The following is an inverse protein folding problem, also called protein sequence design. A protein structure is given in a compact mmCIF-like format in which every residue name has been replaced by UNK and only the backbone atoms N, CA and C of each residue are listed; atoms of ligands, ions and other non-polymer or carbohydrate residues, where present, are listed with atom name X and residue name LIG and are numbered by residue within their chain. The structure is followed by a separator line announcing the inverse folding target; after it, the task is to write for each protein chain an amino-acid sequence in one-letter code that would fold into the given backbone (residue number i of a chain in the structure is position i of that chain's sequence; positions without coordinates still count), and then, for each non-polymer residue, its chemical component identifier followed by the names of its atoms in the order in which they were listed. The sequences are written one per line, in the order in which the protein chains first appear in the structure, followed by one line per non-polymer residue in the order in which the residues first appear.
data_IF_154402470492
#
_entry.id   IF_154402470492
#
_cell.length_a   1.000
_cell.length_b   1.000
_cell.length_c   1.000
_cell.angle_alpha   90.00
_cell.angle_beta   90.00
_cell.angle_gamma   90.00
#
_symmetry.space_group_name_H-M   'P 1'
#
loop_
_entity.id
_entity.type
_entity.pdbx_description
1 polymer ?
#
# COMPACT_ATOMS: atom_id res chain seq x y z
N UNK A 1 -44.83 -61.43 11.93
CA UNK A 1 -44.93 -60.10 11.74
C UNK A 1 -44.40 -59.36 11.88
N UNK A 2 -43.17 -59.49 13.23
CA UNK A 2 -41.98 -58.29 13.43
C UNK A 2 -40.89 -57.77 12.19
N UNK A 3 -41.04 -58.61 10.95
CA UNK A 3 -39.95 -58.62 10.25
C UNK A 3 -41.00 -57.50 9.27
N UNK A 4 -42.19 -57.90 9.00
CA UNK A 4 -42.90 -57.08 8.03
C UNK A 4 -43.43 -55.66 7.73
N UNK A 5 -43.77 -55.27 9.49
CA UNK A 5 -43.84 -54.22 10.01
C UNK A 5 -42.00 -53.46 9.90
N UNK A 6 -40.94 -53.85 10.11
CA UNK A 6 -39.75 -53.25 9.88
C UNK A 6 -39.64 -53.15 8.58
N UNK A 7 -40.11 -54.05 7.48
CA UNK A 7 -39.67 -53.12 5.99
C UNK A 7 -40.90 -52.08 5.50
N UNK A 8 -41.91 -52.36 6.33
CA UNK A 8 -43.24 -51.11 6.06
C UNK A 8 -42.74 -50.00 6.27
N UNK A 9 -42.01 -50.03 7.23
CA UNK A 9 -41.54 -49.05 8.06
C UNK A 9 -40.64 -47.75 7.43
N UNK A 10 -39.61 -48.78 6.52
CA UNK A 10 -38.46 -48.73 5.61
C UNK A 10 -38.85 -47.59 4.46
N UNK A 11 -40.18 -48.51 3.71
CA UNK A 11 -40.47 -48.08 2.78
C UNK A 11 -41.32 -46.53 3.02
N UNK A 12 -42.10 -46.21 4.12
CA UNK A 12 -42.77 -45.33 4.22
C UNK A 12 -41.34 -44.10 4.53
N UNK A 13 -40.52 -44.35 5.41
CA UNK A 13 -39.28 -43.39 5.59
C UNK A 13 -38.80 -43.20 4.05
N UNK A 14 -38.81 -43.74 3.23
CA UNK A 14 -38.13 -43.85 1.70
C UNK A 14 -39.36 -43.02 1.08
N UNK A 15 -40.74 -42.95 1.02
CA UNK A 15 -41.39 -42.59 0.68
C UNK A 15 -41.48 -40.74 1.23
N UNK A 16 -41.43 -40.56 2.40
CA UNK A 16 -41.22 -39.30 2.93
C UNK A 16 -39.80 -38.62 2.89
N UNK A 17 -38.84 -39.27 2.38
CA UNK A 17 -37.69 -38.54 1.54
C UNK A 17 -37.42 -38.22 0.46
N UNK A 18 -38.28 -38.88 -0.37
CA UNK A 18 -38.90 -38.36 -1.86
C UNK A 18 -39.67 -37.71 -2.38
N UNK A 19 -40.69 -37.21 -1.28
CA UNK A 19 -41.49 -36.38 -1.24
C UNK A 19 -41.31 -35.15 -0.74
N UNK A 20 -40.35 -35.14 0.05
CA UNK A 20 -39.47 -33.91 0.66
C UNK A 20 -38.77 -33.22 -0.28
N UNK A 21 -37.85 -34.25 -1.49
CA UNK A 21 -37.20 -33.60 -2.03
C UNK A 21 -37.67 -32.92 -3.54
N UNK A 22 -39.09 -33.51 -3.49
CA UNK A 22 -39.52 -33.08 -4.78
C UNK A 22 -40.20 -31.94 -4.13
N UNK A 23 -40.83 -31.55 -2.66
CA UNK A 23 -41.15 -30.35 -2.49
C UNK A 23 -39.99 -28.90 -2.70
N UNK A 24 -39.07 -29.46 -2.03
CA UNK A 24 -37.52 -28.35 -2.31
C UNK A 24 -37.28 -27.79 -3.73
N UNK A 25 -37.20 -28.93 -4.66
CA UNK A 25 -37.59 -28.83 -6.11
C UNK A 25 -38.40 -27.58 -6.61
N UNK A 26 -40.05 -28.11 -5.85
CA UNK A 26 -41.02 -26.86 -6.49
C UNK A 26 -41.26 -25.90 -5.44
N UNK A 27 -40.31 -25.57 -4.59
CA UNK A 27 -40.49 -24.31 -3.96
C UNK A 27 -39.53 -23.61 -5.02
N UNK A 28 -38.08 -24.10 -4.87
CA UNK A 28 -36.49 -24.15 -5.75
C UNK A 28 -37.56 -23.19 -6.67
N UNK A 29 -38.29 -24.11 -7.85
CA UNK A 29 -39.13 -23.23 -9.14
C UNK A 29 -39.61 -22.54 -8.63
N UNK A 30 -40.49 -21.91 -7.48
CA UNK A 30 -41.66 -20.85 -7.44
C UNK A 30 -40.79 -19.59 -6.83
N UNK A 31 -39.44 -19.79 -6.29
CA UNK A 31 -38.97 -18.69 -6.13
C UNK A 31 -37.92 -18.01 -7.39
N UNK A 32 -37.81 -18.80 -8.17
CA UNK A 32 -36.68 -18.39 -9.44
C UNK A 32 -38.15 -18.16 -10.24
N UNK A 33 -38.99 -18.69 -10.77
CA UNK A 33 -39.96 -18.29 -11.65
C UNK A 33 -41.01 -17.53 -11.60
N UNK A 34 -41.46 -17.19 -10.09
CA UNK A 34 -42.31 -16.54 -10.01
C UNK A 34 -41.85 -15.40 -9.08
N UNK A 35 -40.93 -15.51 -8.28
CA UNK A 35 -40.74 -13.97 -7.56
C UNK A 35 -38.88 -13.79 -7.91
N UNK A 36 -38.73 -14.28 -9.15
CA UNK A 36 -37.41 -13.76 -10.16
C UNK A 36 -35.76 -13.68 -8.80
N UNK A 37 -36.09 -14.89 -8.13
CA UNK A 37 -35.28 -14.87 -7.22
C UNK A 37 -33.92 -15.39 -8.01
N UNK A 38 -32.29 -15.28 -7.88
CA UNK A 38 -31.53 -15.65 -8.30
C UNK A 38 -31.29 -17.02 -7.90
N UNK A 39 -31.17 -17.52 -8.91
CA UNK A 39 -30.71 -19.61 -9.00
C UNK A 39 -29.79 -19.61 -7.71
N UNK A 40 -29.18 -18.65 -7.46
CA UNK A 40 -27.90 -19.37 -6.03
C UNK A 40 -28.96 -18.90 -4.74
N UNK A 41 -29.78 -18.15 -4.47
CA UNK A 41 -30.63 -17.35 -3.52
C UNK A 41 -31.90 -18.27 -3.04
N UNK A 42 -32.50 -18.91 -3.77
CA UNK A 42 -33.40 -19.70 -4.30
C UNK A 42 -33.03 -21.18 -4.35
N UNK A 43 -31.86 -20.91 -4.73
CA UNK A 43 -30.82 -23.12 -4.28
C UNK A 43 -30.48 -22.99 -2.39
N UNK A 44 -30.35 -21.81 -2.00
CA UNK A 44 -29.93 -21.93 -0.63
C UNK A 44 -31.53 -21.92 0.22
N UNK A 45 -32.76 -20.99 0.12
CA UNK A 45 -33.53 -20.65 0.68
C UNK A 45 -33.85 -21.61 0.77
N UNK A 46 -34.56 -23.08 -0.70
CA UNK A 46 -35.22 -24.11 -0.70
C UNK A 46 -34.17 -25.89 -0.33
N UNK A 47 -32.54 -25.21 0.21
CA UNK A 47 -31.77 -26.00 0.43
C UNK A 47 -31.54 -27.42 -0.28
N UNK A 48 -31.58 -26.80 -1.70
CA UNK A 48 -30.93 -28.04 -2.84
C UNK A 48 -29.39 -27.58 -3.28
N UNK A 49 -28.75 -28.71 -3.68
CA UNK A 49 -27.44 -27.72 -3.98
C UNK A 49 -27.37 -27.23 -5.21
N UNK A 50 -26.39 -26.66 -5.39
CA UNK A 50 -26.59 -25.49 -7.04
C UNK A 50 -26.47 -26.65 -8.29
N UNK A 51 -25.89 -27.73 -8.06
CA UNK A 51 -25.97 -28.77 -9.42
C UNK A 51 -27.17 -29.33 -9.63
N UNK A 52 -28.01 -29.48 -8.29
CA UNK A 52 -29.15 -29.70 -8.90
C UNK A 52 -30.43 -28.72 -9.12
N UNK A 53 -30.38 -27.97 -8.80
CA UNK A 53 -30.82 -26.52 -9.32
C UNK A 53 -30.54 -26.09 -10.62
N UNK A 54 -29.25 -26.17 -11.10
CA UNK A 54 -29.03 -26.24 -12.67
C UNK A 54 -29.71 -27.49 -13.76
N UNK A 55 -29.32 -28.80 -13.10
CA UNK A 55 -30.15 -29.69 -13.49
C UNK A 55 -31.82 -29.82 -13.73
N UNK A 56 -32.67 -29.26 -12.68
CA UNK A 56 -33.77 -29.16 -12.17
C UNK A 56 -34.22 -28.13 -13.72
N UNK A 57 -33.68 -26.69 -13.54
CA UNK A 57 -33.94 -25.78 -14.91
C UNK A 57 -33.24 -26.27 -16.24
N UNK A 58 -32.38 -27.33 -16.17
CA UNK A 58 -32.08 -27.74 -17.69
C UNK A 58 -33.39 -28.27 -17.71
N UNK A 59 -33.42 -29.34 -17.55
CA UNK A 59 -35.14 -30.63 -17.76
C UNK A 59 -36.04 -29.74 -17.82
N UNK A 60 -36.78 -28.36 -16.77
CA UNK A 60 -37.67 -27.68 -17.36
C UNK A 60 -38.18 -26.81 -18.38
N UNK A 61 -36.42 -26.28 -19.00
CA UNK A 61 -36.19 -26.11 -20.48
C UNK A 61 -36.67 -27.02 -21.32
N UNK A 62 -35.73 -28.17 -21.20
CA UNK A 62 -35.96 -28.86 -22.22
C UNK A 62 -37.17 -29.36 -22.58
N UNK A 63 -38.54 -29.63 -21.42
CA UNK A 63 -39.63 -30.26 -21.50
C UNK A 63 -40.25 -28.48 -21.62
N UNK A 64 -39.86 -27.73 -22.49
CA UNK A 64 -40.47 -26.45 -23.18
C UNK A 64 -41.10 -25.38 -21.54
N UNK A 65 -41.23 -25.91 -20.90
CA UNK A 65 -42.01 -24.54 -19.47
C UNK A 65 -40.80 -23.55 -19.48
N UNK A 66 -40.05 -23.65 -19.22
CA UNK A 66 -38.84 -22.08 -19.76
C UNK A 66 -38.34 -21.93 -20.80
N UNK A 67 -38.42 -21.06 -21.09
CA UNK A 67 -37.73 -20.48 -22.63
C UNK A 67 -36.54 -20.43 -22.75
N UNK A 68 -35.67 -20.22 -23.29
CA UNK A 68 -33.87 -19.84 -23.17
C UNK A 68 -33.52 -18.62 -23.45
N UNK A 69 -33.67 -17.48 -22.10
CA UNK A 69 -33.54 -16.80 -21.92
C UNK A 69 -31.54 -16.48 -22.20
N UNK A 70 -31.28 -17.57 -23.60
CA UNK A 70 -29.32 -17.18 -23.98
C UNK A 70 -29.22 -16.08 -24.52
N UNK A 71 -29.92 -15.26 -24.79
CA UNK A 71 -29.51 -14.09 -25.81
C UNK A 71 -29.06 -12.70 -24.82
N UNK A 72 -29.53 -12.87 -23.79
CA UNK A 72 -29.42 -11.71 -22.67
C UNK A 72 -27.59 -11.80 -21.82
N UNK A 73 -27.22 -12.82 -22.02
CA UNK A 73 -26.36 -12.73 -21.00
C UNK A 73 -24.57 -12.24 -21.69
N UNK A 74 -25.05 -12.47 -23.29
CA UNK A 74 -23.47 -12.28 -23.99
C UNK A 74 -23.24 -10.69 -24.01
N UNK A 75 -24.87 -9.96 -23.93
CA UNK A 75 -24.74 -8.11 -23.70
C UNK A 75 -24.46 -8.20 -22.28
N UNK A 76 -24.45 -8.68 -21.33
CA UNK A 76 -24.41 -8.01 -20.05
C UNK A 76 -22.47 -8.46 -20.12
N UNK A 77 -22.25 -10.06 -20.49
CA UNK A 77 -20.90 -10.36 -20.41
C UNK A 77 -20.06 -9.09 -21.06
N UNK A 78 -20.48 -8.92 -22.49
CA UNK A 78 -19.70 -7.42 -23.23
C UNK A 78 -19.89 -6.20 -22.69
N UNK A 79 -21.08 -5.81 -21.66
CA UNK A 79 -21.21 -4.99 -21.10
C UNK A 79 -19.82 -4.73 -19.40
N UNK A 80 -19.63 -5.97 -19.04
CA UNK A 80 -18.84 -5.84 -17.90
C UNK A 80 -17.71 -6.20 -18.68
N UNK A 81 -17.03 -6.49 -20.02
CA UNK A 81 -15.90 -6.24 -20.67
C UNK A 81 -15.52 -4.80 -20.83
N UNK A 82 -16.60 -3.83 -21.42
CA UNK A 82 -16.55 -2.44 -21.58
C UNK A 82 -16.18 -2.20 -20.24
N UNK A 83 -17.10 -2.55 -19.29
CA UNK A 83 -16.66 -1.03 -17.46
C UNK A 83 -15.32 -2.11 -16.98
N UNK A 84 -14.76 -3.34 -17.33
CA UNK A 84 -13.89 -3.34 -17.25
C UNK A 84 -12.62 -2.78 -17.95
N UNK A 85 -12.37 -2.40 -19.06
CA UNK A 85 -11.52 -1.35 -20.17
C UNK A 85 -11.66 0.10 -19.46
N UNK A 86 -12.71 0.30 -19.21
CA UNK A 86 -13.04 1.75 -18.48
C UNK A 86 -12.34 2.21 -17.60
N UNK A 87 -12.62 0.82 -16.47
CA UNK A 87 -12.15 1.35 -14.92
C UNK A 87 -10.50 0.83 -15.03
N UNK A 88 -9.87 0.11 -16.52
CA UNK A 88 -8.16 0.14 -16.24
C UNK A 88 -7.37 1.58 -17.17
N UNK A 89 -8.41 2.51 -17.86
CA UNK A 89 -8.60 3.69 -18.31
C UNK A 89 -8.37 4.50 -17.29
N UNK A 90 -9.49 4.80 -16.62
CA UNK A 90 -9.59 5.59 -15.37
C UNK A 90 -8.29 5.22 -13.91
N UNK A 91 -7.47 4.14 -13.92
CA UNK A 91 -6.67 3.97 -13.52
C UNK A 91 -5.45 4.03 -13.98
N UNK A 92 -5.28 4.06 -15.34
CA UNK A 92 -4.06 4.62 -15.91
C UNK A 92 -3.72 6.09 -15.65
N UNK A 93 -4.83 7.24 -16.04
CA UNK A 93 -5.34 8.23 -16.01
C UNK A 93 -4.93 8.83 -14.21
N UNK A 94 -4.88 8.17 -13.48
CA UNK A 94 -4.96 8.48 -11.90
C UNK A 94 -3.38 8.31 -11.47
N UNK A 95 -2.39 6.89 -12.36
CA UNK A 95 -1.22 6.60 -12.12
C UNK A 95 -0.58 8.24 -12.74
N UNK A 96 -0.83 8.88 -14.24
CA UNK A 96 0.23 9.65 -14.99
C UNK A 96 -0.02 10.88 -14.09
N UNK A 97 -1.44 11.14 -13.65
CA UNK A 97 -1.51 12.68 -12.96
C UNK A 97 -0.27 12.54 -11.78
N UNK A 98 -0.44 11.68 -11.00
CA UNK A 98 0.36 11.12 -10.04
C UNK A 98 1.94 11.55 -10.60
N UNK A 99 2.12 10.78 -11.30
CA UNK A 99 3.53 10.83 -12.06
C UNK A 99 4.13 12.30 -12.02
N UNK A 100 3.22 12.44 -13.06
CA UNK A 100 2.88 14.35 -13.44
C UNK A 100 3.16 15.28 -12.08
N UNK A 101 3.39 14.96 -11.27
CA UNK A 101 3.28 15.79 -9.65
C UNK A 101 4.35 15.22 -9.16
N UNK A 102 4.66 13.99 -9.02
CA UNK A 102 5.59 13.34 -8.60
C UNK A 102 6.90 14.45 -9.10
N UNK A 103 6.75 14.64 -10.28
CA UNK A 103 8.19 15.29 -11.19
C UNK A 103 7.95 16.53 -10.88
N UNK A 104 6.99 17.14 -10.81
CA UNK A 104 6.94 18.89 -10.78
C UNK A 104 7.69 19.19 -9.15
N UNK A 105 7.06 18.18 -8.32
CA UNK A 105 7.70 18.06 -7.11
C UNK A 105 9.69 17.76 -7.21
N UNK A 106 9.38 17.15 -7.79
CA UNK A 106 11.36 16.58 -8.15
C UNK A 106 11.50 17.53 -8.33
N UNK A 107 11.51 18.52 -9.43
CA UNK A 107 12.07 19.53 -9.88
C UNK A 107 12.19 20.70 -9.26
N UNK A 108 10.80 20.95 -8.34
CA UNK A 108 10.73 21.53 -7.09
C UNK A 108 12.31 21.56 -5.97
N UNK A 109 12.54 20.41 -5.64
CA UNK A 109 13.18 19.83 -4.77
C UNK A 109 15.13 20.18 -5.29
N UNK A 110 14.59 19.54 -6.58
CA UNK A 110 16.44 20.05 -7.24
C UNK A 110 16.26 20.95 -7.66
N UNK A 111 15.71 22.21 -7.51
CA UNK A 111 15.71 23.75 -7.84
C UNK A 111 16.27 24.41 -6.37
N UNK A 112 15.71 23.90 -5.16
CA UNK A 112 16.06 24.36 -3.79
C UNK A 112 17.60 23.87 -3.22
N UNK A 113 17.99 22.51 -3.76
CA UNK A 113 18.97 21.92 -3.15
C UNK A 113 20.02 22.64 -3.57
N UNK A 114 20.11 22.85 -5.00
CA UNK A 114 21.99 23.84 -5.06
C UNK A 114 22.07 25.23 -4.35
N UNK A 115 20.74 25.95 -3.86
CA UNK A 115 20.80 27.22 -3.04
C UNK A 115 21.59 27.05 -1.59
N UNK A 116 20.56 25.92 -1.43
CA UNK A 116 21.03 25.51 0.70
C UNK A 116 22.98 24.54 0.41
N UNK A 117 23.19 24.13 -0.39
CA UNK A 117 24.64 24.04 -0.24
C UNK A 117 25.72 25.00 -0.86
N UNK A 118 25.27 26.37 -2.09
CA UNK A 118 25.86 27.31 -2.15
C UNK A 118 26.02 28.10 -1.28
N UNK A 119 25.02 28.40 0.01
CA UNK A 119 25.32 29.18 1.11
C UNK A 119 25.86 28.25 2.60
N UNK A 120 25.88 27.08 2.56
CA UNK A 120 26.62 26.59 3.61
C UNK A 120 28.30 26.55 3.02
N UNK A 121 28.33 26.07 1.76
CA UNK A 121 30.15 26.36 1.02
C UNK A 121 30.32 28.06 1.11
N UNK A 122 29.81 29.20 1.72
CA UNK A 122 29.97 30.38 1.50
C UNK A 122 30.47 30.88 2.96
N UNK A 123 29.42 30.08 3.93
CA UNK A 123 29.88 30.49 5.04
C UNK A 123 31.17 29.67 5.81
N UNK A 124 31.09 28.34 5.25
CA UNK A 124 32.55 27.88 5.38
C UNK A 124 33.86 28.56 5.06
N UNK A 125 33.62 29.08 4.17
CA UNK A 125 34.80 29.83 3.42
C UNK A 125 34.98 30.97 4.31
N UNK A 126 34.08 31.38 5.22
CA UNK A 126 34.24 33.12 5.63
C UNK A 126 34.89 32.58 6.81
N UNK A 127 34.23 31.89 7.40
CA UNK A 127 34.51 30.56 9.26
C UNK A 127 35.88 30.92 9.09
N UNK A 128 36.61 29.82 7.87
CA UNK A 128 38.10 29.31 7.91
C UNK A 128 39.28 30.89 7.58
N UNK A 129 38.75 31.21 6.69
CA UNK A 129 39.85 32.86 6.58
C UNK A 129 39.35 33.66 7.95
N UNK A 130 38.48 34.03 8.95
CA UNK A 130 38.56 34.25 10.08
C UNK A 130 39.87 33.39 11.11
N UNK A 131 39.32 32.30 11.19
CA UNK A 131 40.45 31.37 12.00
C UNK A 131 41.61 31.06 11.46
N UNK A 132 41.85 31.84 10.53
CA UNK A 132 43.30 31.89 9.53
C UNK A 132 43.97 32.95 10.40
N UNK A 133 43.09 34.28 10.14
CA UNK A 133 43.61 35.37 10.79
C UNK A 133 43.87 35.33 12.36
N UNK A 134 43.00 34.60 12.91
CA UNK A 134 43.06 34.43 14.36
C UNK A 134 44.98 33.96 14.42
N UNK A 135 44.78 32.62 13.92
CA UNK A 135 45.85 32.01 14.29
C UNK A 135 47.41 32.75 13.69
N UNK A 136 47.00 33.30 12.96
CA UNK A 136 48.36 34.42 13.06
C UNK A 136 48.54 35.55 14.01
N UNK A 137 47.56 36.31 14.27
CA UNK A 137 47.55 37.26 15.41
C UNK A 137 48.03 36.42 16.61
N UNK A 138 47.81 34.96 17.20
CA UNK A 138 48.25 34.66 17.97
C UNK A 138 49.68 33.98 18.15
N UNK A 139 50.19 33.33 16.82
CA UNK A 139 51.65 33.52 16.22
C UNK A 139 52.36 34.55 16.46
N UNK A 140 51.96 35.95 16.44
CA UNK A 140 52.39 36.94 16.35
C UNK A 140 52.45 37.22 18.31
N UNK A 141 51.84 37.18 18.68
CA UNK A 141 51.66 37.81 20.41
C UNK A 141 52.52 36.40 21.14
N UNK A 142 52.51 35.23 20.84
CA UNK A 142 53.55 34.45 21.06
C UNK A 142 55.08 35.19 20.76
N UNK A 143 54.99 35.63 19.91
CA UNK A 143 56.76 35.75 19.31
C UNK A 143 56.70 37.21 20.26
N UNK A 144 56.16 38.06 19.93
CA UNK A 144 56.22 39.17 20.61
C UNK A 144 56.32 38.79 22.48
N UNK A 145 55.52 38.20 23.16
CA UNK A 145 55.65 37.39 24.60
C UNK A 145 57.49 36.69 24.95
N UNK A 146 57.47 36.08 23.46
CA UNK A 146 59.33 35.33 23.64
C UNK A 146 59.91 36.45 23.92
N UNK A 147 59.87 37.14 22.84
CA UNK A 147 60.81 38.57 22.57
C UNK A 147 60.89 39.44 24.26
N UNK A 148 59.63 39.21 24.47
CA UNK A 148 59.39 40.18 26.02
C UNK A 148 60.56 39.48 27.15
N UNK A 149 60.11 38.00 27.40
CA UNK A 149 60.77 37.36 28.42
C UNK A 149 62.03 37.05 27.79
N UNK A 150 62.84 37.20 26.50
CA UNK A 150 64.16 37.10 26.89
C UNK A 150 64.90 38.24 26.81
N UNK A 151 64.10 39.05 26.78
CA UNK A 151 64.66 40.90 27.02
C UNK A 151 64.67 41.26 28.58
N UNK A 152 63.33 40.26 29.10
CA UNK A 152 63.99 40.44 30.74
C UNK A 152 64.63 39.88 31.22
N UNK A 153 64.96 38.41 30.75
CA UNK A 153 65.73 37.64 31.62
C UNK A 153 67.48 38.06 30.55
N UNK A 154 67.63 38.74 29.78
CA UNK A 154 68.83 39.20 29.35
C UNK A 154 69.59 40.23 30.36
N UNK A 155 68.08 41.31 30.37
CA UNK A 155 68.59 42.57 31.68
C UNK A 155 69.00 41.67 32.93
N UNK A 156 68.04 41.00 33.49
CA UNK A 156 68.73 40.35 35.06
C UNK A 156 69.98 39.55 34.73
N UNK A 157 70.17 39.30 33.88
CA UNK A 157 71.41 38.68 33.82
C UNK A 157 72.87 39.72 33.66
N UNK A 158 72.34 40.79 33.40
CA UNK A 158 73.20 41.89 32.79
C UNK A 158 73.25 42.20 34.48
N UNK A 159 72.31 42.50 35.33
CA UNK A 159 72.54 43.38 36.59
C UNK A 159 72.87 42.18 37.38
N UNK A 160 72.62 40.90 37.48
CA UNK A 160 73.47 39.68 38.37
C UNK A 160 75.12 39.66 38.12
N UNK A 161 75.66 40.02 36.95
CA UNK A 161 76.89 40.12 36.29
C UNK A 161 77.53 41.10 36.92
N UNK A 162 76.65 42.44 37.07
CA UNK A 162 77.63 43.46 37.43
C UNK A 162 77.03 43.72 39.23
N UNK A 163 76.51 43.12 40.03
CA UNK A 163 76.65 43.27 41.50
C UNK A 163 77.51 42.65 41.86
N UNK A 164 78.04 41.65 40.95
CA UNK A 164 79.43 40.54 41.60
C UNK A 164 80.57 41.24 40.68
N UNK A 165 80.61 42.76 40.36
CA UNK A 165 81.89 43.07 40.81
C UNK A 165 81.84 44.14 41.52
N UNK A 166 81.19 44.79 42.59
CA UNK A 166 81.10 45.43 43.70
C UNK A 166 81.67 44.75 45.06
N UNK A 167 82.35 43.25 44.66
CA UNK A 167 82.90 43.36 46.23
C UNK A 167 84.27 42.65 46.05
#
# INVERSE_FOLDING_TARGET
MLQQEKTNFREEKRKKIRHDKFKRKVLFLQLVLCQNQTIKDAAEKSKINFSTAKLVLKNFRKFGFIQNIDKDYEKQIEMLKQIASIKNEIKQEKIEKREEEFKLLSDKIKSIQPHIRKKQFQNEKEINSKLKLCQQELENLKKVQFDLVTSVLQEQIKLMKSSYKCV
#
